data_IF_306915216004
#
_entry.id   IF_306915216004
#
_cell.length_a   1.000
_cell.length_b   1.000
_cell.length_c   1.000
_cell.angle_alpha   90.00
_cell.angle_beta   90.00
_cell.angle_gamma   90.00
#
_symmetry.space_group_name_H-M   'P 1'
#
loop_
_entity.id
_entity.type
_entity.pdbx_description
1 polymer ?
#
# COMPACT_ATOMS: atom_id res chain seq x y z
N UNK A 1 43.42 -32.28 64.27
CA UNK A 1 43.78 -31.10 63.06
C UNK A 1 43.24 -31.42 61.18
N UNK A 2 43.49 -30.90 60.66
CA UNK A 2 42.22 -31.16 59.59
C UNK A 2 43.12 -31.47 58.59
N UNK A 3 42.87 -32.42 58.05
CA UNK A 3 43.04 -32.92 56.35
C UNK A 3 43.55 -32.12 55.30
N UNK A 4 44.32 -32.09 54.73
CA UNK A 4 44.39 -33.40 53.72
C UNK A 4 44.14 -32.24 51.91
N UNK A 5 44.90 -31.99 51.41
CA UNK A 5 45.39 -32.24 49.69
C UNK A 5 44.46 -32.63 48.69
N UNK A 6 44.12 -32.22 47.68
CA UNK A 6 44.05 -32.41 46.28
C UNK A 6 43.10 -31.78 45.60
N UNK A 7 43.62 -30.87 44.53
CA UNK A 7 44.09 -31.94 42.98
C UNK A 7 43.38 -30.98 41.66
N UNK A 8 43.76 -30.95 40.44
CA UNK A 8 42.96 -30.45 39.61
C UNK A 8 41.64 -31.38 39.12
N UNK A 9 40.73 -30.69 38.95
CA UNK A 9 38.97 -31.00 37.95
C UNK A 9 39.70 -31.06 36.80
N UNK A 10 39.32 -32.10 35.76
CA UNK A 10 38.89 -31.97 34.73
C UNK A 10 37.75 -31.78 34.16
N UNK A 11 37.57 -30.23 33.73
CA UNK A 11 36.07 -29.73 33.09
C UNK A 11 35.53 -31.61 32.55
N UNK A 12 34.61 -31.76 33.24
CA UNK A 12 33.32 -32.77 32.66
C UNK A 12 32.85 -31.83 31.93
N UNK A 13 32.64 -31.41 30.82
CA UNK A 13 31.41 -30.52 29.86
C UNK A 13 30.37 -32.04 30.30
N UNK A 14 28.85 -31.52 30.41
CA UNK A 14 27.86 -32.36 30.66
C UNK A 14 27.32 -32.36 29.79
N UNK A 15 27.04 -34.41 28.97
CA UNK A 15 26.43 -34.56 28.38
C UNK A 15 25.61 -33.77 27.44
N UNK A 16 24.44 -32.30 28.53
CA UNK A 16 23.26 -31.89 28.38
C UNK A 16 24.05 -30.74 27.23
N UNK A 17 25.31 -30.25 27.87
CA UNK A 17 25.50 -29.63 27.33
C UNK A 17 26.35 -29.56 25.65
N UNK A 18 26.68 -30.51 25.84
CA UNK A 18 27.05 -30.91 24.25
C UNK A 18 25.82 -31.65 23.29
N UNK A 19 25.02 -32.08 23.96
CA UNK A 19 23.35 -32.25 22.97
C UNK A 19 22.65 -30.68 22.59
N UNK A 20 22.82 -29.56 23.75
CA UNK A 20 22.25 -28.43 23.47
C UNK A 20 23.34 -27.71 22.29
N UNK A 21 24.74 -28.25 22.30
CA UNK A 21 25.30 -27.62 21.03
C UNK A 21 25.38 -27.92 19.93
N UNK A 22 25.35 -29.68 19.88
CA UNK A 22 25.11 -30.30 18.60
C UNK A 22 23.69 -29.89 18.29
N UNK A 23 22.27 -29.69 19.13
CA UNK A 23 21.10 -29.31 18.75
C UNK A 23 20.87 -27.86 18.51
N UNK A 24 21.72 -27.02 18.60
CA UNK A 24 21.87 -25.57 18.10
C UNK A 24 22.30 -25.69 16.67
N UNK A 25 23.52 -26.56 16.66
CA UNK A 25 24.51 -26.28 15.52
C UNK A 25 23.72 -27.39 14.45
N UNK A 26 22.70 -28.21 14.84
CA UNK A 26 22.10 -29.26 13.61
C UNK A 26 21.06 -28.41 13.12
N UNK A 27 21.01 -26.82 12.69
CA UNK A 27 19.98 -26.30 11.88
C UNK A 27 21.01 -25.79 10.73
N UNK A 28 21.33 -26.63 9.99
CA UNK A 28 20.80 -26.64 8.31
C UNK A 28 22.11 -27.22 7.46
N UNK A 29 21.27 -28.32 6.93
CA UNK A 29 21.74 -28.81 5.35
C UNK A 29 20.88 -30.08 4.95
N UNK A 30 19.84 -29.77 5.06
CA UNK A 30 18.72 -30.84 4.52
C UNK A 30 18.95 -29.91 2.72
N UNK A 31 19.33 -30.57 1.67
CA UNK A 31 19.23 -29.97 0.47
C UNK A 31 17.82 -29.96 0.05
N UNK A 32 17.32 -28.99 0.30
CA UNK A 32 15.89 -28.41 -0.22
C UNK A 32 16.12 -28.87 -1.69
N UNK A 33 14.76 -29.68 -2.22
CA UNK A 33 14.18 -29.92 -3.31
C UNK A 33 15.19 -28.52 -4.07
N UNK A 34 15.73 -28.72 -5.38
CA UNK A 34 15.80 -27.09 -6.06
C UNK A 34 14.76 -26.43 -5.97
N UNK A 35 14.92 -25.11 -5.44
CA UNK A 35 13.58 -24.09 -5.69
C UNK A 35 14.14 -23.86 -6.99
N UNK A 36 13.41 -24.04 -7.81
CA UNK A 36 13.37 -23.21 -9.11
C UNK A 36 13.75 -22.18 -9.30
N UNK A 37 15.01 -21.73 -9.55
CA UNK A 37 15.25 -20.27 -9.31
C UNK A 37 14.49 -19.31 -9.94
N UNK A 38 13.81 -19.01 -9.56
CA UNK A 38 12.54 -17.69 -10.40
C UNK A 38 13.49 -16.71 -10.86
N UNK A 39 13.47 -17.12 -12.21
CA UNK A 39 14.16 -15.76 -13.28
C UNK A 39 13.29 -14.52 -12.41
N UNK A 40 14.04 -13.86 -11.88
CA UNK A 40 13.35 -12.63 -10.90
C UNK A 40 13.16 -11.71 -12.29
N UNK A 41 13.51 -11.70 -13.35
CA UNK A 41 13.69 -11.12 -14.26
C UNK A 41 12.29 -10.28 -15.31
N UNK A 42 10.89 -11.41 -15.22
CA UNK A 42 10.25 -11.00 -16.00
C UNK A 42 9.06 -12.20 -15.08
N UNK A 43 7.94 -10.59 -14.95
CA UNK A 43 6.39 -11.57 -14.36
C UNK A 43 5.57 -11.61 -15.45
N UNK A 44 4.81 -13.01 -15.45
CA UNK A 44 3.89 -13.34 -16.73
C UNK A 44 2.71 -13.37 -15.51
N UNK A 45 1.50 -12.70 -16.43
CA UNK A 45 -0.03 -12.51 -15.98
C UNK A 45 -0.91 -13.02 -17.47
N UNK A 46 -2.02 -13.77 -16.70
CA UNK A 46 -2.36 -14.07 -17.64
C UNK A 46 -4.46 -13.83 -17.12
N UNK A 47 -4.98 -13.55 -18.37
CA UNK A 47 -6.54 -13.86 -17.72
C UNK A 47 -7.15 -14.46 -18.36
N UNK A 48 -6.62 -16.03 -19.08
CA UNK A 48 -7.20 -16.92 -19.53
C UNK A 48 -7.17 -16.64 -21.29
N UNK A 49 -7.50 -15.74 -21.64
CA UNK A 49 -7.46 -15.43 -22.80
C UNK A 49 -6.08 -14.71 -23.21
N UNK A 50 -5.42 -13.52 -22.88
CA UNK A 50 -4.46 -12.98 -23.27
C UNK A 50 -2.81 -13.35 -22.22
N UNK A 51 -1.42 -13.50 -22.18
CA UNK A 51 -0.58 -13.30 -21.90
C UNK A 51 0.35 -11.90 -21.78
N UNK A 52 0.35 -11.29 -20.64
CA UNK A 52 0.99 -10.12 -20.26
C UNK A 52 2.02 -10.48 -19.76
N UNK A 53 3.25 -9.94 -20.66
CA UNK A 53 4.60 -10.24 -20.08
C UNK A 53 5.58 -9.20 -19.98
N UNK A 54 5.45 -9.02 -18.43
CA UNK A 54 6.63 -7.89 -18.17
C UNK A 54 7.95 -8.03 -17.00
N UNK A 55 8.80 -7.70 -18.23
CA UNK A 55 10.28 -7.36 -17.96
C UNK A 55 10.58 -6.27 -17.19
N UNK A 56 10.84 -7.00 -15.78
CA UNK A 56 11.44 -5.52 -14.82
C UNK A 56 12.36 -4.58 -15.16
N UNK A 57 13.61 -5.43 -15.56
CA UNK A 57 15.29 -4.95 -16.03
C UNK A 57 14.67 -3.68 -16.77
N UNK A 58 13.57 -4.06 -18.15
CA UNK A 58 13.63 -3.23 -18.82
C UNK A 58 12.46 -1.90 -18.27
N UNK A 59 11.74 -2.66 -17.55
CA UNK A 59 10.99 -1.52 -17.31
C UNK A 59 11.48 -0.58 -16.04
N UNK A 60 12.64 -1.04 -15.58
CA UNK A 60 14.09 0.30 -14.65
C UNK A 60 14.40 0.61 -15.10
N UNK A 61 15.01 0.22 -16.53
CA UNK A 61 16.16 1.25 -17.45
C UNK A 61 15.11 2.10 -17.71
N UNK A 62 14.12 1.85 -18.21
CA UNK A 62 12.97 3.18 -19.07
C UNK A 62 12.80 4.13 -17.86
N UNK A 63 12.29 3.67 -16.59
CA UNK A 63 11.66 4.63 -15.46
C UNK A 63 12.28 4.37 -14.04
N UNK A 64 13.82 4.72 -14.30
CA UNK A 64 14.69 4.27 -12.96
C UNK A 64 14.18 5.28 -12.09
N UNK A 65 13.33 6.33 -11.98
CA UNK A 65 13.05 7.26 -10.75
C UNK A 65 11.31 7.03 -10.50
N UNK A 66 10.47 6.13 -11.30
CA UNK A 66 9.64 5.54 -10.78
C UNK A 66 9.97 4.49 -10.22
N UNK A 67 10.79 3.39 -10.13
CA UNK A 67 10.96 2.08 -9.61
C UNK A 67 11.75 2.52 -8.00
N UNK A 68 12.71 3.53 -8.33
CA UNK A 68 14.16 4.11 -7.03
C UNK A 68 13.53 4.78 -5.93
N UNK A 69 12.19 6.03 -6.02
CA UNK A 69 11.34 6.43 -5.11
C UNK A 69 11.13 5.88 -4.49
N UNK A 70 11.48 6.12 -3.06
CA UNK A 70 10.38 5.48 -1.68
C UNK A 70 8.97 6.20 -1.30
N UNK A 71 8.03 5.19 -1.77
CA UNK A 71 6.74 6.28 -1.07
C UNK A 71 6.54 6.41 0.01
N UNK A 72 7.09 7.15 0.48
CA UNK A 72 6.65 7.89 2.47
C UNK A 72 5.63 8.84 2.37
N UNK A 73 4.60 7.76 3.53
CA UNK A 73 3.60 8.73 3.72
C UNK A 73 3.72 9.84 4.81
N UNK A 74 3.69 10.88 4.10
CA UNK A 74 3.38 11.87 5.48
C UNK A 74 1.41 11.80 5.62
N UNK A 75 0.86 11.51 5.49
CA UNK A 75 -0.64 11.00 6.24
C UNK A 75 -0.71 9.76 5.74
N UNK A 76 -0.50 9.24 6.79
CA UNK A 76 -0.94 7.35 6.67
C UNK A 76 -2.17 6.94 7.55
N UNK A 77 -2.89 5.90 6.60
CA UNK A 77 -4.13 5.44 6.50
C UNK A 77 -4.46 4.02 6.65
N UNK A 78 -3.89 3.30 7.91
CA UNK A 78 -3.11 2.00 8.00
C UNK A 78 -4.67 1.44 8.23
N UNK A 79 -5.97 2.06 9.29
CA UNK A 79 -6.34 1.72 9.90
C UNK A 79 -8.34 1.71 8.64
N UNK A 80 -7.87 2.60 7.22
CA UNK A 80 -9.40 2.90 6.83
C UNK A 80 -9.73 2.02 6.09
N UNK A 81 -9.35 1.09 5.80
CA UNK A 81 -9.57 -0.63 5.42
C UNK A 81 -10.26 -1.55 6.17
N UNK A 82 -11.00 -0.91 7.59
CA UNK A 82 -10.83 -2.20 8.89
C UNK A 82 -12.87 -2.04 8.90
N UNK A 83 -13.33 -1.82 7.62
CA UNK A 83 -14.85 -1.41 7.19
C UNK A 83 -15.62 -2.86 8.05
N UNK A 84 -17.23 -2.47 7.74
CA UNK A 84 -17.60 -4.00 8.42
C UNK A 84 -17.19 -4.69 7.85
N UNK A 85 -17.34 -6.27 9.12
CA UNK A 85 -17.03 -7.23 8.47
C UNK A 85 -17.80 -8.29 7.04
N UNK A 86 -19.22 -7.69 7.65
CA UNK A 86 -20.49 -8.37 6.83
C UNK A 86 -21.25 -8.12 4.97
N UNK A 87 -20.16 -6.90 4.22
CA UNK A 87 -20.17 -6.52 3.60
C UNK A 87 -18.70 -6.40 2.33
N UNK A 88 -18.12 -6.86 1.51
CA UNK A 88 -17.15 -6.31 1.03
C UNK A 88 -17.11 -5.24 0.68
N UNK A 89 -15.69 -4.95 0.87
CA UNK A 89 -15.16 -3.32 0.39
C UNK A 89 -14.85 -2.66 -1.00
N UNK A 90 -15.51 -1.97 -1.34
CA UNK A 90 -15.31 -1.25 -2.64
C UNK A 90 -14.45 0.36 -2.20
N UNK A 91 -12.95 0.26 -2.15
CA UNK A 91 -11.91 1.26 -2.24
C UNK A 91 -12.50 2.39 -3.56
N UNK A 92 -12.89 3.61 -3.07
CA UNK A 92 -12.89 4.78 -3.69
C UNK A 92 -11.54 5.27 -4.02
N UNK A 93 -10.59 5.20 -4.62
CA UNK A 93 -9.69 5.75 -4.69
C UNK A 93 -9.69 7.52 -6.13
N UNK A 94 -9.42 8.53 -5.33
CA UNK A 94 -10.03 9.58 -5.94
C UNK A 94 -8.87 10.29 -6.07
N UNK A 95 -7.95 10.47 -7.36
CA UNK A 95 -7.04 11.41 -7.30
C UNK A 95 -6.89 12.87 -6.78
N UNK A 96 -6.81 13.42 -6.17
CA UNK A 96 -6.85 15.12 -5.93
C UNK A 96 -5.29 15.89 -6.24
N UNK A 97 -5.65 16.76 -5.50
CA UNK A 97 -4.13 18.21 -5.48
C UNK A 97 -4.46 19.01 -3.76
N UNK A 98 -3.98 19.29 -3.12
CA UNK A 98 -3.64 19.91 -2.04
C UNK A 98 -4.95 20.99 -1.98
N UNK A 99 -4.94 21.84 -3.12
CA UNK A 99 -5.38 23.03 -2.72
C UNK A 99 -6.75 22.98 -3.23
N UNK A 100 -6.85 21.52 -3.63
CA UNK A 100 -8.87 21.11 -4.62
C UNK A 100 -9.22 20.95 -3.00
N UNK A 101 -9.67 21.50 -2.04
CA UNK A 101 -10.62 20.64 -0.68
C UNK A 101 -11.63 21.26 -1.03
N UNK A 102 -12.29 22.21 -1.69
CA UNK A 102 -13.57 22.51 -2.48
C UNK A 102 -14.21 21.28 -2.93
N UNK A 103 -13.41 21.09 -3.56
CA UNK A 103 -13.45 19.97 -4.87
C UNK A 103 -13.66 18.61 -3.56
N UNK A 104 -12.95 18.18 -3.38
CA UNK A 104 -13.00 17.09 -2.35
C UNK A 104 -14.55 17.48 -1.29
N UNK A 105 -15.07 18.48 -0.64
CA UNK A 105 -15.69 18.60 0.03
C UNK A 105 -16.99 18.30 -1.00
N UNK A 106 -17.63 18.63 -2.15
CA UNK A 106 -18.24 18.36 -2.91
C UNK A 106 -18.57 17.04 -3.75
N UNK A 107 -17.24 16.38 -3.46
CA UNK A 107 -17.48 14.61 -3.72
C UNK A 107 -17.85 13.92 -2.17
N UNK A 108 -17.76 14.12 -1.11
CA UNK A 108 -18.18 13.83 0.08
C UNK A 108 -20.00 14.45 0.56
N UNK A 109 -20.00 15.41 -0.04
CA UNK A 109 -21.37 15.52 -0.31
C UNK A 109 -22.39 14.94 -0.93
N UNK A 110 -21.73 14.48 -2.38
CA UNK A 110 -22.09 13.78 -3.35
C UNK A 110 -21.96 11.62 -3.07
N UNK A 111 -21.43 11.54 -4.56
CA UNK A 111 -21.15 10.08 -4.31
C UNK A 111 -19.51 9.32 -3.22
N UNK A 112 -19.06 9.76 -2.84
CA UNK A 112 -17.54 10.05 -2.43
C UNK A 112 -17.50 10.21 -0.89
N UNK A 113 -18.77 8.73 -0.21
CA UNK A 113 -19.03 9.15 1.35
C UNK A 113 -19.09 7.71 1.35
N UNK A 114 -18.44 7.25 2.79
CA UNK A 114 -18.96 6.12 3.61
C UNK A 114 -20.50 5.49 3.49
N UNK A 115 -20.62 4.57 3.12
CA UNK A 115 -22.34 3.65 2.75
C UNK A 115 -21.74 2.50 2.18
N UNK A 116 -22.87 2.11 2.27
CA UNK A 116 -23.42 0.76 2.01
C UNK A 116 -23.96 0.98 0.60
N UNK A 117 -24.04 0.18 -0.82
CA UNK A 117 -24.69 0.16 -1.89
C UNK A 117 -24.29 -0.95 -2.42
N UNK A 118 -25.43 -1.40 -3.06
CA UNK A 118 -26.00 -3.12 -3.66
C UNK A 118 -24.98 -3.97 -3.01
N UNK A 119 -24.95 -3.76 -1.87
CA UNK A 119 -24.20 -5.25 -0.75
C UNK A 119 -22.59 -4.59 -0.76
N UNK A 120 -22.18 -3.20 -1.19
CA UNK A 120 -20.72 -3.26 -1.10
C UNK A 120 -20.94 -2.10 0.16
N UNK A 121 -19.59 -1.84 0.97
CA UNK A 121 -19.30 -0.92 1.45
C UNK A 121 -17.95 -0.38 0.75
N UNK A 122 -18.39 0.88 1.03
CA UNK A 122 -17.96 2.22 0.21
C UNK A 122 -16.96 2.45 1.31
N UNK A 123 -15.92 2.82 0.81
CA UNK A 123 -14.98 3.60 1.73
C UNK A 123 -13.99 4.96 0.69
N UNK A 124 -14.22 5.98 1.15
CA UNK A 124 -13.86 7.20 0.10
C UNK A 124 -12.41 7.73 0.49
N UNK A 125 -11.37 7.26 -0.33
CA UNK A 125 -9.79 7.58 -0.08
C UNK A 125 -9.93 8.84 -1.28
N UNK A 126 -8.91 10.12 -0.66
CA UNK A 126 -8.31 10.65 -1.31
C UNK A 126 -6.76 10.85 -1.51
N UNK A 127 -6.05 10.78 -2.36
CA UNK A 127 -5.00 10.55 -2.82
C UNK A 127 -4.11 11.87 -3.35
N UNK A 128 -3.49 12.45 -2.53
CA UNK A 128 -2.76 13.51 -2.48
C UNK A 128 -1.07 13.36 -2.76
N UNK A 129 -0.50 14.18 -3.46
CA UNK A 129 1.36 14.51 -3.45
C UNK A 129 1.25 15.44 -2.18
N UNK A 130 2.80 16.05 -1.77
CA UNK A 130 3.10 17.17 -0.76
C UNK A 130 2.54 18.61 -1.87
N UNK A 131 1.92 19.29 -0.50
CA UNK A 131 1.57 20.63 -0.96
C UNK A 131 2.71 21.33 -1.54
N UNK A 132 2.55 22.80 -2.31
CA UNK A 132 3.62 23.56 -2.84
C UNK A 132 3.56 24.79 -1.81
N UNK A 133 2.63 25.03 -0.64
CA UNK A 133 2.21 26.09 0.18
C UNK A 133 2.41 25.84 2.09
N UNK A 134 2.81 26.45 2.89
CA UNK A 134 2.92 26.46 3.76
C UNK A 134 0.76 26.34 4.21
N UNK A 135 0.10 27.30 3.67
CA UNK A 135 -0.78 27.14 3.33
C UNK A 135 -1.67 26.34 3.08
N UNK A 136 -1.53 25.48 2.08
CA UNK A 136 -1.93 24.46 1.21
C UNK A 136 -2.19 23.02 2.92
N UNK A 137 -0.76 23.03 2.89
CA UNK A 137 -0.25 21.96 3.65
C UNK A 137 -1.38 22.05 5.06
N UNK A 138 -1.43 23.14 5.58
CA UNK A 138 -1.71 23.23 7.11
C UNK A 138 -3.49 23.02 6.61
N UNK A 139 -4.01 23.63 5.76
CA UNK A 139 -5.54 22.97 5.37
C UNK A 139 -5.35 21.81 4.97
N UNK A 140 -4.76 21.17 4.39
CA UNK A 140 -4.78 19.01 3.89
C UNK A 140 -4.91 18.84 5.11
N UNK A 141 -4.00 19.39 6.41
CA UNK A 141 -3.85 18.77 8.09
C UNK A 141 -4.98 18.90 8.57
N UNK A 142 -5.98 19.96 8.31
CA UNK A 142 -7.58 19.96 9.03
C UNK A 142 -7.90 19.51 8.38
N UNK A 143 -8.11 19.39 7.29
CA UNK A 143 -8.84 18.88 6.49
C UNK A 143 -8.75 17.01 6.81
N UNK A 144 -7.79 16.77 6.90
CA UNK A 144 -7.06 15.08 7.20
C UNK A 144 -7.85 14.38 8.31
N UNK A 145 -7.60 15.69 9.96
CA UNK A 145 -7.69 14.91 11.20
C UNK A 145 -9.09 15.53 10.78
N UNK A 146 -10.07 16.48 10.42
CA UNK A 146 -11.56 15.97 10.02
C UNK A 146 -12.46 14.88 9.90
N UNK A 147 -11.82 14.52 8.46
CA UNK A 147 -12.62 13.48 7.95
C UNK A 147 -11.82 12.29 7.65
N UNK A 148 -10.43 12.03 7.83
CA UNK A 148 -9.78 10.88 7.98
C UNK A 148 -9.53 9.70 6.66
N UNK A 149 -9.87 10.71 5.86
CA UNK A 149 -10.04 10.13 4.10
C UNK A 149 -8.93 10.82 3.19
N UNK A 150 -8.34 11.10 3.78
CA UNK A 150 -6.56 12.19 3.24
C UNK A 150 -5.18 10.84 2.82
N UNK A 151 -4.58 10.20 1.85
CA UNK A 151 -3.65 9.19 1.96
C UNK A 151 -3.04 10.32 1.16
N UNK A 152 -1.49 10.70 1.76
CA UNK A 152 -0.16 11.66 1.40
C UNK A 152 0.97 11.35 1.18
N UNK A 153 1.36 11.24 0.15
CA UNK A 153 2.95 10.80 0.11
C UNK A 153 4.05 12.57 0.03
N UNK A 154 5.02 12.05 -0.13
CA UNK A 154 6.09 13.22 -0.17
C UNK A 154 6.08 14.16 -0.83
N UNK A 155 6.36 13.03 -2.13
CA UNK A 155 6.51 13.68 -3.85
C UNK A 155 6.12 15.38 -4.02
N UNK A 156 6.58 15.98 -4.25
CA UNK A 156 5.34 17.20 -4.80
C UNK A 156 4.60 16.90 -5.90
N UNK A 157 3.12 17.59 -5.11
CA UNK A 157 2.19 17.49 -6.41
C UNK A 157 2.28 17.63 -7.77
N UNK A 158 2.17 17.11 -8.77
CA UNK A 158 2.13 17.48 -10.24
C UNK A 158 1.93 16.55 -11.08
N UNK A 159 1.69 16.77 -12.26
CA UNK A 159 1.10 16.18 -13.37
C UNK A 159 2.20 14.81 -13.77
N UNK A 160 3.36 15.00 -13.75
CA UNK A 160 4.47 14.72 -14.14
C UNK A 160 4.56 13.37 -13.23
N UNK A 161 4.23 13.30 -11.61
CA UNK A 161 4.45 12.78 -10.76
C UNK A 161 3.33 11.68 -10.56
N UNK A 162 1.78 11.77 -11.45
CA UNK A 162 0.94 11.01 -11.34
C UNK A 162 0.82 9.19 -11.49
N UNK A 163 2.04 8.98 -12.13
CA UNK A 163 2.75 7.64 -12.37
C UNK A 163 3.24 7.41 -11.00
N UNK A 164 4.01 8.13 -10.07
CA UNK A 164 4.62 7.92 -9.27
C UNK A 164 3.57 7.81 -8.11
N UNK A 165 2.39 8.37 -7.92
CA UNK A 165 1.18 8.95 -7.03
C UNK A 165 0.77 7.45 -7.85
N UNK A 166 0.57 6.69 -8.36
CA UNK A 166 -0.61 5.17 -8.87
C UNK A 166 0.26 4.22 -8.18
N UNK A 167 1.67 4.33 -8.66
CA UNK A 167 2.62 2.91 -8.24
C UNK A 167 2.90 3.10 -6.37
N UNK A 168 2.44 4.63 -5.56
CA UNK A 168 2.73 4.50 -4.11
C UNK A 168 1.30 4.13 -3.60
N UNK A 169 0.43 4.15 -4.93
CA UNK A 169 -1.27 3.77 -4.18
C UNK A 169 -1.01 2.46 -4.31
N UNK A 170 -0.76 1.60 -5.43
CA UNK A 170 -0.78 0.55 -5.49
C UNK A 170 -0.37 -0.10 -4.70
N UNK A 171 1.34 -0.24 -4.08
CA UNK A 171 1.92 -0.47 -3.27
C UNK A 171 1.41 -0.31 -2.13
N UNK A 172 0.68 0.69 -1.26
CA UNK A 172 -0.45 1.21 -0.02
C UNK A 172 -1.51 0.34 -0.26
N UNK A 173 -2.14 -0.45 -1.08
CA UNK A 173 -3.34 -0.99 -1.05
C UNK A 173 -2.99 -2.55 -0.85
N UNK A 174 -1.19 -2.64 -1.73
CA UNK A 174 -1.19 -4.33 -0.86
C UNK A 174 -0.86 -4.50 0.42
N UNK A 175 -0.21 -3.28 0.82
CA UNK A 175 0.40 -3.56 2.79
C UNK A 175 -0.62 -3.75 3.37
N UNK A 176 -1.87 -2.26 3.22
CA UNK A 176 -2.23 -1.94 4.31
C UNK A 176 -3.87 -1.88 4.06
N UNK A 177 -4.08 -2.94 2.71
CA UNK A 177 -5.38 -2.93 2.37
C UNK A 177 -6.38 -3.80 1.60
N UNK A 178 -5.29 -5.25 2.32
CA UNK A 178 -5.89 -6.75 1.72
C UNK A 178 -7.33 -7.03 2.06
N UNK A 179 -8.17 -5.94 2.09
CA UNK A 179 -9.90 -6.76 2.33
C UNK A 179 -10.10 -5.93 1.43
N UNK A 180 -9.80 -4.71 0.77
CA UNK A 180 -10.71 -4.57 -0.32
C UNK A 180 -10.91 -5.72 -1.60
N UNK A 181 -12.19 -6.30 -2.10
CA UNK A 181 -12.27 -6.73 -2.92
C UNK A 181 -12.48 -6.04 -4.49
N UNK A 182 -12.52 -4.39 -4.43
CA UNK A 182 -12.75 -3.75 -5.03
C UNK A 182 -11.82 -2.53 -5.27
N UNK A 183 -11.16 -2.02 -6.12
CA UNK A 183 -11.03 -0.42 -6.20
C UNK A 183 -11.44 0.19 -7.59
N UNK A 184 -12.15 1.34 -6.99
CA UNK A 184 -12.64 1.89 -7.89
C UNK A 184 -11.48 3.14 -8.12
N UNK A 185 -10.77 3.83 -9.51
CA UNK A 185 -9.83 4.33 -9.25
C UNK A 185 -10.92 5.99 -9.93
N UNK A 186 -10.78 6.75 -9.62
CA UNK A 186 -11.71 8.14 -10.24
C UNK A 186 -10.31 8.92 -10.33
N UNK A 187 -10.61 9.91 -11.40
CA UNK A 187 -9.98 11.28 -11.37
C UNK A 187 -11.44 12.19 -11.67
N UNK A 188 -11.25 13.24 -11.08
CA UNK A 188 -12.37 14.57 -11.49
C UNK A 188 -11.78 15.29 -12.61
N UNK A 189 -12.86 14.72 -13.49
CA UNK A 189 -12.45 15.80 -14.53
C UNK A 189 -13.14 16.90 -15.35
N UNK A 190 -14.45 16.44 -14.89
CA UNK A 190 -15.99 17.01 -15.19
C UNK A 190 -16.85 16.85 -14.16
N UNK A 191 -17.60 18.16 -13.34
CA UNK A 191 -18.32 18.23 -12.27
C UNK A 191 -19.80 17.69 -12.84
N UNK A 192 -20.01 16.78 -12.59
CA UNK A 192 -21.90 16.71 -12.20
C UNK A 192 -21.90 17.37 -10.99
N UNK A 193 -22.26 19.11 -11.39
CA UNK A 193 -22.55 19.89 -10.10
C UNK A 193 -23.95 19.56 -9.70
N UNK A 194 -23.97 18.96 -8.02
CA UNK A 194 -24.73 18.68 -7.30
C UNK A 194 -26.20 19.95 -7.66
N UNK A 195 -27.13 19.84 -8.05
CA UNK A 195 -27.67 21.00 -8.58
C UNK A 195 -28.12 21.21 -10.20
N UNK A 196 -27.76 20.71 -10.70
CA UNK A 196 -27.91 21.20 -12.19
C UNK A 196 -28.21 20.12 -13.58
N UNK A 197 -29.36 19.78 -14.03
CA UNK A 197 -29.80 18.29 -14.77
C UNK A 197 -28.99 17.22 -14.82
N UNK A 198 -29.85 16.09 -15.20
CA UNK A 198 -29.21 14.76 -15.21
C UNK A 198 -27.98 15.13 -16.15
N UNK A 199 -26.70 14.16 -16.40
CA UNK A 199 -25.71 14.18 -16.74
C UNK A 199 -26.44 13.17 -17.99
N UNK A 200 -26.78 13.51 -19.25
CA UNK A 200 -27.09 13.41 -20.46
C UNK A 200 -25.86 12.19 -20.70
N UNK A 201 -26.01 11.16 -21.30
CA UNK A 201 -25.48 10.07 -22.11
C UNK A 201 -25.45 10.70 -22.98
N UNK A 202 -24.80 11.92 -24.17
CA UNK A 202 -24.06 11.90 -25.41
C UNK A 202 -24.01 10.94 -26.30
N UNK A 203 -24.46 9.80 -26.43
CA UNK A 203 -24.86 9.07 -27.84
C UNK A 203 -23.44 9.15 -28.14
N UNK A 204 -22.53 9.03 -28.41
CA UNK A 204 -21.46 9.05 -29.79
C UNK A 204 -22.11 8.78 -31.29
N UNK A 205 -22.44 9.42 -31.72
CA UNK A 205 -23.15 9.08 -33.24
C UNK A 205 -21.80 8.65 -34.19
#
# INVERSE_FOLDING_TARGET
MRRSYQSGGLALVSLASVVLYLSLHRRQLVPGTPAVAKDSRTTTLTDGTSTFLLNHSLYEAHFPHLQRYQCQEVIARDALCQGPARAPLLLLAIKSHPASGSKRAALRRTWARPAEVGGFWLQPLFLLGAASSDKDAELVGLESHTFGDILMWDFAESHHNLSLKERCFLRWVHQHCQRAAYVFKGRRTRSCAAGARPCSLRQAK
#
